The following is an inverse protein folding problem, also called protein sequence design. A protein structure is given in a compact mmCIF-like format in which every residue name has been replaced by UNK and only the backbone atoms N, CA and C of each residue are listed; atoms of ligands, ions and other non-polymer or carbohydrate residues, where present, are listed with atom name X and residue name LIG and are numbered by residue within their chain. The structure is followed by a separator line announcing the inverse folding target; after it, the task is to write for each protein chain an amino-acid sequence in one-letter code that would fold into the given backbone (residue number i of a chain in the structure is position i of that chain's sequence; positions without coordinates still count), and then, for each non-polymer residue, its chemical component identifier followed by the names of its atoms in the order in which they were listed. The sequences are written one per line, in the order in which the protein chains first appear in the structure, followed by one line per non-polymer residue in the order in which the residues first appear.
data_IF_169329718776
#
_entry.id   IF_169329718776
#
_cell.length_a   1.000
_cell.length_b   1.000
_cell.length_c   1.000
_cell.angle_alpha   90.00
_cell.angle_beta   90.00
_cell.angle_gamma   90.00
#
_symmetry.space_group_name_H-M   'P 1'
#
loop_
_entity.id
_entity.type
_entity.pdbx_description
1 polymer ?
#
# COMPACT_ATOMS: atom_id res chain seq x y z
N UNK A 1 -5.76 -3.22 -4.27
CA UNK A 1 -4.66 -3.73 -3.10
C UNK A 1 -4.35 -4.63 -2.41
N UNK A 2 -3.54 -5.52 -2.15
CA UNK A 2 -3.35 -6.86 -1.59
C UNK A 2 -3.54 -6.46 -0.46
N UNK A 3 -4.72 -7.35 0.64
CA UNK A 3 -4.56 -7.37 2.17
C UNK A 3 -3.53 -8.65 2.30
N UNK A 4 -2.16 -8.30 2.90
CA UNK A 4 -1.30 -9.06 3.59
C UNK A 4 -1.35 -9.41 4.81
N UNK A 5 -2.91 -10.33 5.24
CA UNK A 5 -3.58 -11.36 6.35
C UNK A 5 -1.94 -11.35 6.99
N UNK A 6 -1.46 -11.75 6.59
CA UNK A 6 -0.36 -12.04 7.32
C UNK A 6 0.82 -11.35 7.25
N UNK A 7 0.82 -10.18 6.54
CA UNK A 7 2.69 -9.61 6.30
C UNK A 7 3.42 -10.63 5.44
N UNK A 8 3.58 -11.66 5.32
CA UNK A 8 4.79 -12.43 4.62
C UNK A 8 5.16 -12.27 3.04
N UNK A 9 6.20 -11.16 3.40
CA UNK A 9 6.45 -10.95 2.17
C UNK A 9 7.51 -11.67 1.45
N UNK A 10 7.57 -12.76 1.69
CA UNK A 10 8.58 -14.02 1.23
C UNK A 10 8.76 -14.18 -0.39
N UNK A 11 7.07 -14.21 -1.06
CA UNK A 11 6.60 -14.46 -1.99
C UNK A 11 7.08 -13.35 -3.10
N UNK A 12 6.92 -12.58 -2.96
CA UNK A 12 7.16 -11.01 -3.24
C UNK A 12 8.62 -11.09 -4.05
N UNK A 13 9.23 -10.43 -5.25
CA UNK A 13 10.62 -10.07 -5.60
C UNK A 13 10.82 -8.83 -4.48
N UNK A 14 11.99 -9.01 -4.27
CA UNK A 14 13.08 -7.75 -3.56
C UNK A 14 12.72 -6.47 -4.19
N UNK A 15 11.97 -5.84 -5.54
CA UNK A 15 11.51 -4.65 -5.95
C UNK A 15 9.84 -4.94 -5.60
N UNK A 16 9.14 -5.77 -5.24
CA UNK A 16 7.56 -5.31 -4.58
C UNK A 16 7.22 -5.53 -3.31
N UNK A 17 8.90 -6.12 -2.30
CA UNK A 17 9.23 -6.29 -0.93
C UNK A 17 9.49 -4.24 -0.69
N UNK A 18 10.09 -3.93 -1.37
CA UNK A 18 10.16 -2.30 -1.14
C UNK A 18 9.55 -1.31 -1.48
N UNK A 19 8.82 -1.96 -2.38
CA UNK A 19 7.54 -1.35 -2.96
C UNK A 19 6.26 -1.22 -1.58
N UNK A 20 6.34 -2.54 -1.07
CA UNK A 20 4.99 -3.01 0.11
C UNK A 20 5.70 -2.33 1.20
N UNK A 21 7.13 -1.90 1.65
CA UNK A 21 7.69 -1.52 2.71
C UNK A 21 7.45 0.34 2.47
N UNK A 22 7.86 0.53 1.54
CA UNK A 22 7.40 2.14 1.22
C UNK A 22 5.96 2.51 1.19
N UNK A 23 4.62 1.65 1.17
CA UNK A 23 3.11 2.01 0.93
C UNK A 23 2.90 1.83 2.83
N UNK A 24 3.68 0.62 3.08
CA UNK A 24 3.60 0.35 4.58
C UNK A 24 3.96 1.68 5.46
N UNK A 25 4.79 2.56 5.41
CA UNK A 25 5.69 3.60 5.85
C UNK A 25 4.44 4.71 5.53
N UNK A 26 3.86 4.59 4.18
CA UNK A 26 3.20 5.86 3.90
C UNK A 26 1.67 5.53 4.38
N UNK A 27 1.50 4.26 4.79
CA UNK A 27 -0.10 4.34 4.92
C UNK A 27 0.10 3.93 6.56
N UNK A 28 0.69 3.42 7.09
CA UNK A 28 0.35 3.25 8.20
C UNK A 28 1.37 3.53 9.51
N UNK A 29 2.50 3.85 9.32
CA UNK A 29 3.48 4.49 9.96
C UNK A 29 2.78 5.95 11.39
N UNK A 30 2.22 5.65 11.88
CA UNK A 30 2.06 7.21 13.10
C UNK A 30 3.42 7.34 13.57
N UNK A 31 3.84 8.47 12.35
CA UNK A 31 4.77 8.87 12.56
C UNK A 31 4.96 9.59 13.67
N UNK A 32 5.57 9.11 15.05
CA UNK A 32 5.91 10.12 16.00
C UNK A 32 7.13 11.00 16.06
N UNK A 33 7.63 10.98 14.71
CA UNK A 33 8.50 11.99 14.06
C UNK A 33 7.76 13.59 13.92
N UNK A 34 7.74 14.50 13.90
CA UNK A 34 7.67 15.80 13.77
C UNK A 34 7.92 15.85 12.20
N UNK A 35 7.20 16.93 11.13
CA UNK A 35 7.69 16.86 10.14
C UNK A 35 8.93 17.55 9.67
N UNK A 36 9.48 17.89 10.59
CA UNK A 36 10.93 18.80 10.49
C UNK A 36 12.01 17.93 10.96
N UNK A 37 11.35 16.35 11.85
CA UNK A 37 12.44 14.94 11.66
C UNK A 37 12.16 14.18 10.72
N UNK A 38 11.15 14.06 9.98
CA UNK A 38 10.86 13.16 9.20
C UNK A 38 9.87 13.90 7.61
N UNK A 39 10.62 14.61 6.88
CA UNK A 39 9.95 15.31 5.76
C UNK A 39 8.81 14.92 4.81
N UNK A 40 9.02 13.54 4.63
CA UNK A 40 8.70 12.51 3.70
C UNK A 40 8.32 11.74 4.21
N UNK A 41 7.95 11.36 5.82
CA UNK A 41 7.43 10.50 6.70
C UNK A 41 7.61 8.65 6.22
N UNK A 42 9.00 8.78 5.72
CA UNK A 42 9.51 7.44 4.87
C UNK A 42 10.88 7.41 5.47
N UNK A 43 11.09 6.32 6.23
CA UNK A 43 12.64 6.00 6.32
C UNK A 43 13.62 6.08 5.72
N UNK A 44 15.22 6.98 6.14
CA UNK A 44 16.29 6.83 5.29
C UNK A 44 16.47 5.23 4.27
N UNK A 45 16.56 4.34 5.26
CA UNK A 45 16.75 3.24 4.52
C UNK A 45 16.09 2.56 3.71
N UNK A 46 14.63 3.15 3.60
CA UNK A 46 12.94 2.91 2.07
C UNK A 46 13.48 3.54 1.44
N UNK A 47 13.94 4.81 1.60
CA UNK A 47 14.64 5.53 0.54
C UNK A 47 15.50 5.29 -0.32
N UNK A 48 16.55 4.65 0.43
CA UNK A 48 17.58 4.37 -0.31
C UNK A 48 17.06 3.48 -1.14
N UNK A 49 16.52 2.17 -0.73
CA UNK A 49 16.11 0.79 -1.11
C UNK A 49 15.41 1.33 -2.44
N UNK A 50 14.35 1.99 -2.92
CA UNK A 50 13.55 3.07 -3.82
C UNK A 50 14.87 3.76 -4.50
N UNK A 51 15.31 4.14 -4.46
CA UNK A 51 16.18 4.90 -5.52
C UNK A 51 17.45 4.23 -6.19
N UNK A 52 17.39 2.96 -5.24
CA UNK A 52 18.43 1.83 -5.88
C UNK A 52 17.82 0.79 -6.56
N UNK A 53 16.44 0.47 -6.51
CA UNK A 53 15.48 -0.14 -7.25
C UNK A 53 14.57 0.12 -8.64
N UNK A 54 14.27 1.54 -8.59
CA UNK A 54 13.03 2.42 -9.42
C UNK A 54 13.58 3.51 -9.65
N UNK A 55 13.38 4.08 -10.66
CA UNK A 55 13.50 5.13 -11.59
C UNK A 55 12.68 6.24 -10.37
N UNK A 56 12.85 7.48 -10.57
CA UNK A 56 12.29 8.77 -10.27
C UNK A 56 10.98 8.72 -10.80
N UNK A 57 10.63 7.99 -11.82
CA UNK A 57 9.34 8.34 -12.25
C UNK A 57 8.50 7.23 -11.61
N UNK A 58 8.88 5.87 -11.78
CA UNK A 58 8.69 4.97 -11.10
C UNK A 58 8.06 5.34 -9.67
N UNK A 59 8.70 6.13 -8.77
CA UNK A 59 8.76 6.43 -7.61
C UNK A 59 7.39 7.37 -7.12
N UNK A 60 7.16 8.29 -8.13
CA UNK A 60 6.14 9.07 -7.99
C UNK A 60 4.92 8.48 -8.29
N UNK A 61 5.25 7.85 -9.70
CA UNK A 61 3.79 6.48 -9.95
C UNK A 61 3.27 6.08 -8.64
N UNK A 62 4.55 5.39 -7.56
CA UNK A 62 4.26 4.53 -6.85
C UNK A 62 3.42 5.26 -5.44
N UNK A 63 3.57 6.55 -5.22
CA UNK A 63 3.61 7.46 -4.20
C UNK A 63 2.38 8.09 -4.65
N UNK A 64 2.16 8.39 -6.03
CA UNK A 64 0.89 8.73 -6.37
C UNK A 64 -0.63 7.45 -6.40
N UNK A 65 -0.28 6.46 -6.43
CA UNK A 65 -1.45 5.52 -6.18
C UNK A 65 -1.33 4.87 -4.38
N UNK A 66 -0.26 4.72 -3.51
CA UNK A 66 -0.62 4.98 -2.33
C UNK A 66 -1.43 5.96 -1.98
N UNK A 67 -0.81 7.56 -2.78
CA UNK A 67 -1.65 8.71 -1.88
C UNK A 67 -3.38 8.43 -2.64
N UNK A 68 -3.79 8.00 -3.36
CA UNK A 68 -5.08 7.97 -4.34
C UNK A 68 -6.02 6.95 -3.09
N UNK A 69 -5.32 5.53 -2.71
CA UNK A 69 -5.77 4.94 -1.64
C UNK A 69 -6.10 5.30 -0.55
N UNK A 70 -5.20 5.50 -0.23
CA UNK A 70 -5.12 6.57 1.27
C UNK A 70 -6.01 7.60 1.46
N UNK A 71 -6.65 7.87 0.22
CA UNK A 71 -7.84 8.94 0.19
C UNK A 71 -8.97 8.00 -0.23
N UNK A 72 -9.32 7.10 -0.74
CA UNK A 72 -10.50 6.29 -1.11
C UNK A 72 -10.40 5.53 0.40
N UNK A 73 -9.45 5.33 1.18
CA UNK A 73 -9.72 4.65 2.45
C UNK A 73 -10.70 5.50 3.76
N UNK A 74 -9.98 6.89 3.60
CA UNK A 74 -10.51 7.89 4.38
C UNK A 74 -11.92 7.93 4.02
N UNK A 75 -12.14 8.19 2.77
CA UNK A 75 -13.48 8.77 2.39
C UNK A 75 -14.29 7.77 2.55
N UNK A 76 -14.40 6.69 2.24
CA UNK A 76 -15.12 5.26 2.55
C UNK A 76 -15.23 5.23 4.30
N UNK A 77 -14.33 5.42 4.86
CA UNK A 77 -14.69 5.41 5.92
C UNK A 77 -15.44 6.21 6.29
N UNK A 78 -14.97 7.46 5.98
CA UNK A 78 -16.10 8.80 6.53
C UNK A 78 -17.68 8.85 5.72
N UNK A 79 -17.72 8.66 5.25
CA UNK A 79 -19.04 8.36 4.45
C UNK A 79 -19.60 6.56 4.52
N UNK A 80 -18.76 5.56 4.84
CA UNK A 80 -19.53 4.54 5.37
C UNK A 80 -20.48 3.70 4.46
N UNK A 81 -20.31 3.25 2.89
CA UNK A 81 -21.18 3.45 1.93
C UNK A 81 -21.41 1.82 2.27
N UNK A 82 -22.19 1.00 2.05
CA UNK A 82 -22.57 -0.36 2.22
C UNK A 82 -21.54 -1.24 1.24
N UNK A 83 -21.28 -2.35 1.13
CA UNK A 83 -19.99 -2.90 0.91
C UNK A 83 -20.93 -3.87 -0.82
N UNK A 84 -20.85 -3.29 -1.48
CA UNK A 84 -21.44 -4.10 -2.76
C UNK A 84 -21.17 -5.29 -2.92
N UNK A 85 -21.50 -6.24 -2.12
CA UNK A 85 -21.38 -7.80 -2.49
C UNK A 85 -22.13 -8.25 -3.60
N UNK A 86 -21.57 -7.43 -4.85
CA UNK A 86 -21.92 -8.69 -5.91
C UNK A 86 -21.25 -10.46 -5.66
N UNK A 87 -22.23 -11.22 -5.67
CA UNK A 87 -21.54 -12.90 -5.74
C UNK A 87 -20.78 -12.74 -6.94
N UNK A 88 -19.76 -13.75 -6.46
CA UNK A 88 -18.95 -14.36 -7.47
C UNK A 88 -19.96 -14.38 -7.88
N UNK A 89 -18.83 -14.67 -9.46
CA UNK A 89 -19.80 -15.61 -10.82
C UNK A 89 -20.39 -17.49 -10.19
N UNK A 90 -21.28 -17.89 -10.93
CA UNK A 90 -21.49 -19.04 -10.07
C UNK A 90 -20.79 -20.23 -10.66
N UNK A 91 -19.82 -19.83 -11.90
CA UNK A 91 -18.54 -20.91 -11.66
C UNK A 91 -17.50 -20.73 -11.04
N UNK A 92 -17.22 -19.55 -10.45
CA UNK A 92 -16.36 -19.46 -8.87
C UNK A 92 -17.20 -20.84 -7.96
N UNK A 93 -18.53 -20.05 -7.38
CA UNK A 93 -18.96 -20.54 -6.11
C UNK A 93 -18.86 -22.13 -6.23
N UNK A 94 -19.20 -22.92 -7.74
CA UNK A 94 -19.08 -24.27 -7.86
C UNK A 94 -17.77 -24.67 -7.68
N UNK A 95 -16.91 -24.31 -7.40
CA UNK A 95 -15.57 -24.52 -7.22
C UNK A 95 -15.07 -24.53 -5.78
N UNK A 96 -15.73 -23.43 -4.98
CA UNK A 96 -15.97 -23.59 -3.41
C UNK A 96 -16.81 -24.66 -2.71
N UNK A 97 -17.91 -25.69 -3.66
CA UNK A 97 -18.86 -26.06 -2.90
C UNK A 97 -18.42 -27.74 -2.95
#
# INVERSE_FOLDING_TARGET
MIALGNQQVDGFSTREQIAIAFATELTINPSSLTVAEEPLAVSEKTQTALKTHFSNVEIVELASAIMAFNFMNRFNRFFNPDIDVEMPPDEIMALIS
#
